data_IF_632720862155
#
_entry.id   IF_632720862155
#
_cell.length_a   1.000
_cell.length_b   1.000
_cell.length_c   1.000
_cell.angle_alpha   90.00
_cell.angle_beta   90.00
_cell.angle_gamma   90.00
#
_symmetry.space_group_name_H-M   'P 1'
#
loop_
_entity.id
_entity.type
_entity.pdbx_description
1 polymer ?
#
# COMPACT_ATOMS: atom_id res chain seq x y z
N UNK A 1 1.82 14.73 -16.28
CA UNK A 1 1.59 15.62 -14.69
C UNK A 1 0.48 14.46 -14.16
N UNK A 2 1.10 13.82 -13.07
CA UNK A 2 -0.31 12.92 -11.92
C UNK A 2 -1.60 14.10 -11.80
N UNK A 3 -2.33 12.89 -12.17
CA UNK A 3 -3.94 13.62 -12.82
C UNK A 3 -5.03 12.97 -11.20
N UNK A 4 -4.17 11.57 -11.13
CA UNK A 4 -5.04 11.07 -10.47
C UNK A 4 -4.45 10.53 -8.35
N UNK A 5 -5.14 10.97 -7.35
CA UNK A 5 -4.78 11.05 -6.48
C UNK A 5 -5.89 10.23 -5.42
N UNK A 6 -5.08 9.51 -4.30
CA UNK A 6 -5.66 8.83 -3.24
C UNK A 6 -6.72 9.95 -2.50
N UNK A 7 -7.69 9.76 -1.92
CA UNK A 7 -8.30 10.87 -1.30
C UNK A 7 -8.14 11.10 -0.22
N UNK A 8 -8.29 12.35 0.30
CA UNK A 8 -8.11 13.00 1.88
C UNK A 8 -8.03 12.57 2.96
N UNK A 9 -9.38 11.34 2.72
CA UNK A 9 -9.94 10.41 3.83
C UNK A 9 -9.01 9.01 3.78
N UNK A 10 -8.17 8.78 3.04
CA UNK A 10 -6.80 7.73 2.51
C UNK A 10 -6.05 8.00 3.34
N UNK A 11 -4.93 9.55 2.98
CA UNK A 11 -4.41 10.03 3.41
C UNK A 11 -4.14 10.44 4.74
N UNK A 12 -5.28 10.62 5.41
CA UNK A 12 -5.17 10.87 6.39
C UNK A 12 -5.24 9.36 7.58
N UNK A 13 -6.05 8.25 6.98
CA UNK A 13 -6.16 6.87 7.59
C UNK A 13 -4.41 6.75 7.54
N UNK A 14 -3.86 6.65 6.10
CA UNK A 14 -2.34 6.41 6.23
C UNK A 14 -1.50 7.11 7.39
N UNK A 15 -1.86 8.61 7.60
CA UNK A 15 -0.79 9.12 8.72
C UNK A 15 -1.24 8.46 9.97
N UNK A 16 -2.29 8.17 10.64
CA UNK A 16 -2.56 7.40 11.68
C UNK A 16 -1.90 5.99 11.84
N UNK A 17 -1.75 4.93 10.70
CA UNK A 17 -1.53 3.90 10.57
C UNK A 17 -2.64 2.90 10.65
N UNK A 18 -4.12 3.41 10.09
CA UNK A 18 -5.58 2.78 10.50
C UNK A 18 -5.46 2.04 8.82
N UNK A 19 -5.00 1.87 7.53
CA UNK A 19 -4.75 1.74 6.66
C UNK A 19 -4.35 -0.21 6.62
N UNK A 20 -4.85 -0.86 6.15
CA UNK A 20 -4.49 -1.77 5.49
C UNK A 20 -2.92 -2.08 4.88
N UNK A 21 -1.40 -2.73 5.27
CA UNK A 21 -0.43 -2.56 4.48
C UNK A 21 -0.60 -2.44 2.89
N UNK A 22 -1.86 -3.57 2.18
CA UNK A 22 -1.40 -3.44 1.30
C UNK A 22 -1.81 -2.02 0.46
N UNK A 23 -2.78 -1.12 1.11
CA UNK A 23 -3.53 0.42 1.02
C UNK A 23 -2.25 1.23 0.97
N UNK A 24 -1.62 0.88 2.62
CA UNK A 24 -0.66 2.04 2.73
C UNK A 24 0.96 2.23 1.82
N UNK A 25 1.34 0.97 1.50
CA UNK A 25 2.04 0.55 0.49
C UNK A 25 1.41 1.50 -0.69
N UNK A 26 1.24 1.47 -1.28
CA UNK A 26 0.45 2.39 -2.80
C UNK A 26 0.20 3.72 -2.01
N UNK A 27 0.02 4.18 -0.93
CA UNK A 27 -0.27 5.59 -0.34
C UNK A 27 0.92 6.03 -0.39
N UNK A 28 2.30 5.34 0.41
CA UNK A 28 3.65 5.83 0.49
C UNK A 28 4.03 5.81 -0.87
N UNK A 29 3.84 4.73 -1.66
CA UNK A 29 4.74 4.94 -3.38
C UNK A 29 4.24 6.28 -4.30
N UNK A 30 3.03 6.23 -3.66
CA UNK A 30 2.66 7.35 -4.50
C UNK A 30 2.71 8.74 -4.25
N UNK A 31 3.39 8.76 -2.96
CA UNK A 31 3.84 9.95 -2.03
C UNK A 31 5.23 10.38 -2.52
N UNK A 32 6.08 9.56 -3.02
CA UNK A 32 7.05 9.04 -3.40
C UNK A 32 7.54 10.03 -4.70
N UNK A 33 5.90 9.90 -5.95
CA UNK A 33 5.70 10.17 -6.64
C UNK A 33 5.06 11.60 -7.24
N UNK A 34 4.41 11.74 -5.92
CA UNK A 34 3.44 12.61 -5.98
C UNK A 34 3.94 14.09 -5.05
N UNK A 35 4.45 15.36 -5.34
CA UNK A 35 4.75 16.32 -4.07
C UNK A 35 3.36 16.64 -3.49
N UNK A 36 2.25 16.89 -4.66
CA UNK A 36 0.57 17.42 -3.84
C UNK A 36 0.49 16.55 -2.65
N UNK A 37 0.59 15.51 -2.88
CA UNK A 37 0.11 13.73 -1.85
C UNK A 37 0.97 13.86 -0.51
N UNK A 38 2.48 14.18 -1.41
CA UNK A 38 3.59 13.96 -0.29
C UNK A 38 3.16 15.69 1.03
N UNK A 39 2.99 16.58 0.47
CA UNK A 39 2.59 17.93 1.16
C UNK A 39 1.56 17.34 1.94
N UNK A 40 0.55 17.25 1.76
CA UNK A 40 -1.46 16.86 2.69
C UNK A 40 -0.18 15.72 3.71
N UNK A 41 0.36 14.50 2.96
CA UNK A 41 0.70 13.58 4.29
C UNK A 41 1.16 14.26 5.47
N UNK A 42 2.54 15.12 5.31
CA UNK A 42 3.08 15.98 6.34
C UNK A 42 1.94 17.14 6.51
N UNK A 43 1.45 17.21 6.33
CA UNK A 43 0.29 18.59 7.09
C UNK A 43 -0.71 17.72 8.17
N UNK A 44 -1.32 16.52 7.23
CA UNK A 44 -2.02 15.57 8.18
C UNK A 44 -0.97 15.30 9.34
N UNK A 45 0.33 14.59 9.05
CA UNK A 45 1.18 14.64 9.86
C UNK A 45 1.24 15.43 11.17
N UNK A 46 1.04 17.04 10.79
CA UNK A 46 2.05 17.84 11.90
C UNK A 46 0.17 17.91 12.65
N UNK A 47 -1.16 17.45 11.81
CA UNK A 47 -2.11 17.94 12.52
C UNK A 47 -2.10 16.68 13.60
N UNK A 48 -2.20 15.59 13.20
CA UNK A 48 -2.04 14.29 14.01
C UNK A 48 -1.16 14.38 15.42
N UNK A 49 -0.18 14.68 15.20
CA UNK A 49 0.85 14.93 15.89
C UNK A 49 0.47 16.39 17.22
N UNK A 50 0.14 17.15 17.18
CA UNK A 50 -0.79 18.18 17.46
C UNK A 50 -1.93 17.59 18.51
N UNK A 51 -2.74 16.82 17.88
CA UNK A 51 -3.68 16.22 18.31
C UNK A 51 -3.54 15.09 19.84
N UNK A 52 -2.26 14.09 19.20
CA UNK A 52 -1.75 13.52 19.96
C UNK A 52 -0.94 14.32 21.56
N UNK A 53 -0.21 15.42 21.30
CA UNK A 53 0.42 15.98 22.23
C UNK A 53 -0.69 17.46 23.01
N UNK A 54 -1.65 17.32 22.32
CA UNK A 54 -2.64 18.55 23.17
C UNK A 54 -3.74 17.44 23.78
N UNK A 55 -3.67 15.71 23.44
CA UNK A 55 -4.69 15.31 23.90
C UNK A 55 -4.23 15.59 25.72
N UNK A 56 -5.65 15.49 26.87
CA UNK A 56 -5.15 15.84 28.17
C UNK A 56 -4.44 14.13 28.79
N UNK A 57 -3.38 14.86 29.19
CA UNK A 57 -2.87 13.78 29.75
C UNK A 57 -3.70 13.26 30.73
N UNK A 58 -4.72 12.05 30.87
CA UNK A 58 -5.52 11.85 31.49
C UNK A 58 -4.81 11.19 32.87
N UNK A 59 -4.49 12.15 33.93
CA UNK A 59 -4.18 11.56 35.07
C UNK A 59 -5.41 10.37 35.15
N UNK A 60 -4.26 8.84 35.08
CA UNK A 60 -4.96 8.16 35.18
C UNK A 60 -5.79 8.36 36.74
N UNK A 61 -6.90 8.99 37.27
CA UNK A 61 -7.50 8.94 38.41
C UNK A 61 -8.60 8.00 37.85
N UNK A 62 -8.95 7.54 36.81
CA UNK A 62 -10.19 6.47 36.46
C UNK A 62 -9.84 5.70 35.09
N UNK A 63 -9.19 4.57 35.13
CA UNK A 63 -9.09 3.28 34.61
C UNK A 63 -8.53 2.26 35.47
N UNK A 64 -9.60 1.04 35.63
CA UNK A 64 -10.22 0.73 34.99
C UNK A 64 -11.35 0.40 36.11
N UNK A 65 -12.64 0.21 35.93
CA UNK A 65 -13.84 -0.18 36.59
C UNK A 65 -14.07 -1.96 35.42
N UNK A 66 -12.96 -2.41 35.63
CA UNK A 66 -13.82 -3.61 35.23
C UNK A 66 -13.54 -4.55 36.73
N UNK A 67 -14.38 -5.08 37.10
CA UNK A 67 -14.95 -5.99 37.96
C UNK A 67 -13.80 -7.44 38.12
N UNK A 68 -12.55 -7.18 38.32
CA UNK A 68 -12.34 -8.79 39.41
C UNK A 68 -10.61 -8.11 40.30
N UNK A 69 -11.37 -8.92 40.87
CA UNK A 69 -10.22 -8.89 42.68
C UNK A 69 -8.75 -8.77 42.31
N UNK A 70 -8.19 -8.00 41.75
CA UNK A 70 -6.27 -7.82 41.74
C UNK A 70 -6.43 -6.36 42.75
N UNK A 71 -4.95 -6.39 43.10
CA UNK A 71 -4.95 -5.20 44.31
C UNK A 71 -4.23 -4.25 43.20
N UNK A 72 -4.75 -3.35 42.51
CA UNK A 72 -4.32 -2.03 41.85
C UNK A 72 -3.36 -1.18 42.53
N UNK A 73 -2.06 -1.87 42.35
CA UNK A 73 -0.90 -0.85 43.22
C UNK A 73 -0.86 0.44 42.03
N UNK A 74 -1.18 1.33 42.87
CA UNK A 74 -1.01 3.20 42.25
C UNK A 74 0.41 2.63 41.48
N UNK A 75 0.69 3.05 39.91
CA UNK A 75 1.09 3.06 38.91
C UNK A 75 1.81 3.99 39.47
N UNK A 76 3.16 4.29 40.03
CA UNK A 76 4.37 4.87 40.52
C UNK A 76 4.63 5.69 39.15
N UNK A 77 4.65 6.70 38.01
CA UNK A 77 5.27 7.33 37.17
C UNK A 77 6.51 7.97 37.42
N UNK A 78 6.82 7.97 38.08
CA UNK A 78 8.04 8.49 38.71
C UNK A 78 9.57 7.10 39.06
N UNK A 79 8.51 5.83 39.02
CA UNK A 79 9.35 4.61 39.31
C UNK A 79 9.80 4.38 37.75
N UNK A 80 8.15 4.57 37.45
CA UNK A 80 8.58 3.95 35.92
C UNK A 80 9.25 5.12 34.85
N UNK A 81 9.23 6.08 35.20
CA UNK A 81 10.16 7.33 33.88
C UNK A 81 11.65 6.76 35.19
N UNK A 82 11.64 6.74 35.66
CA UNK A 82 13.44 6.49 37.06
C UNK A 82 13.77 4.69 35.98
N UNK A 83 12.72 3.75 35.69
CA UNK A 83 13.58 2.47 35.26
C UNK A 83 13.76 2.73 33.72
N UNK A 84 12.63 3.52 33.08
CA UNK A 84 12.97 3.75 31.60
C UNK A 84 14.41 4.44 31.46
N UNK A 85 14.93 5.48 32.16
CA UNK A 85 15.74 6.22 32.05
C UNK A 85 17.14 5.51 32.58
N UNK A 86 17.27 4.60 33.76
CA UNK A 86 17.93 3.75 33.59
C UNK A 86 18.49 2.93 33.53
N UNK A 87 17.29 1.82 32.13
CA UNK A 87 17.07 1.01 31.20
C UNK A 87 17.99 1.88 29.59
N UNK A 88 17.34 3.50 29.44
CA UNK A 88 18.50 3.77 28.54
C UNK A 88 19.61 4.16 28.98
N UNK A 89 20.44 4.47 30.17
CA UNK A 89 21.70 4.76 30.73
C UNK A 89 22.71 3.56 30.86
N UNK A 90 21.95 2.18 30.85
CA UNK A 90 22.73 1.30 31.07
C UNK A 90 22.92 0.20 29.87
N UNK A 91 22.10 0.80 28.67
CA UNK A 91 22.19 0.14 27.20
C UNK A 91 23.62 0.61 27.07
N UNK A 92 24.40 -0.42 26.82
CA UNK A 92 25.63 -0.01 26.24
C UNK A 92 25.58 0.38 24.36
N UNK A 93 25.58 1.46 24.23
CA UNK A 93 25.31 2.13 22.64
C UNK A 93 26.44 1.67 22.29
N UNK A 94 26.12 0.13 21.62
CA UNK A 94 26.33 -0.41 19.86
C UNK A 94 25.09 -0.49 19.57
N UNK A 95 25.32 0.38 18.58
CA UNK A 95 23.71 0.55 17.40
C UNK A 95 23.44 -0.68 17.19
N UNK A 96 22.53 -1.52 17.63
CA UNK A 96 22.33 -2.76 17.31
C UNK A 96 21.79 -2.84 15.68
N UNK A 97 21.47 -1.53 15.06
CA UNK A 97 21.28 -1.59 13.58
C UNK A 97 22.31 -0.30 13.36
N UNK A 98 23.00 -0.78 11.71
CA UNK A 98 23.48 0.19 11.14
C UNK A 98 22.53 0.70 9.85
N UNK A 99 21.88 1.99 10.33
CA UNK A 99 21.53 2.55 9.15
C UNK A 99 21.82 3.05 8.26
N UNK A 100 21.88 1.71 7.09
CA UNK A 100 22.21 2.39 5.89
C UNK A 100 20.97 2.68 5.52
N UNK A 101 21.11 3.24 4.17
CA UNK A 101 20.24 3.23 2.95
C UNK A 101 19.30 2.75 2.54
N UNK A 102 18.28 2.54 2.95
CA UNK A 102 17.94 1.28 1.63
C UNK A 102 18.02 1.33 0.13
N UNK A 103 18.66 0.02 -0.07
CA UNK A 103 19.49 0.15 -1.32
C UNK A 103 18.54 0.28 -2.62
N UNK A 104 18.59 0.80 -3.63
CA UNK A 104 17.62 1.09 -5.00
C UNK A 104 17.69 0.12 -4.84
N UNK A 105 16.25 -0.46 -5.41
CA UNK A 105 16.30 -1.78 -5.63
C UNK A 105 15.15 -1.67 -7.90
N UNK A 106 15.51 -2.80 -8.27
CA UNK A 106 15.00 -2.77 -9.38
C UNK A 106 14.30 -4.23 -9.68
N UNK A 107 13.25 -4.19 -11.19
CA UNK A 107 12.53 -5.68 -10.91
C UNK A 107 12.66 -5.64 -12.72
N UNK A 108 13.52 -7.02 -13.06
CA UNK A 108 13.20 -6.93 -14.46
C UNK A 108 12.31 -7.80 -14.65
N UNK A 109 10.93 -7.63 -15.51
CA UNK A 109 10.01 -8.30 -15.91
C UNK A 109 10.48 -8.66 -17.62
N UNK A 110 10.14 -9.78 -18.13
CA UNK A 110 10.15 -9.50 -19.85
C UNK A 110 10.59 -8.92 -20.65
N UNK A 111 12.37 -8.78 -19.90
CA UNK A 111 13.47 -7.86 -21.06
C UNK A 111 12.83 -6.09 -20.18
N UNK A 112 11.91 -5.65 -19.68
CA UNK A 112 11.97 -4.30 -19.23
C UNK A 112 12.74 -4.57 -18.05
N UNK A 113 13.01 -3.24 -17.30
CA UNK A 113 13.31 -3.06 -16.09
C UNK A 113 12.69 -1.67 -15.25
N UNK A 114 12.48 -1.52 -14.01
CA UNK A 114 11.75 -0.86 -13.10
C UNK A 114 12.68 -0.53 -12.11
N UNK A 115 12.28 1.14 -12.04
CA UNK A 115 12.73 1.03 -10.19
C UNK A 115 11.53 0.82 -9.62
N UNK A 116 12.07 0.37 -8.44
CA UNK A 116 10.57 0.33 -7.11
C UNK A 116 10.62 1.66 -6.66
N UNK A 117 9.69 2.33 -5.77
CA UNK A 117 9.45 2.62 -5.03
C UNK A 117 9.68 2.80 -3.36
N UNK A 118 10.60 3.22 -2.65
CA UNK A 118 11.19 2.74 -1.50
C UNK A 118 9.69 1.76 -0.31
N UNK A 119 8.81 1.79 -0.41
CA UNK A 119 7.46 1.05 0.06
C UNK A 119 7.55 -0.36 -0.58
N UNK A 120 8.59 -0.62 -1.76
CA UNK A 120 8.44 -1.84 -2.39
C UNK A 120 9.56 -2.07 -2.78
N UNK A 121 10.20 -1.61 -2.43
CA UNK A 121 11.68 -1.89 -2.47
C UNK A 121 12.21 -3.55 -1.96
N UNK A 122 11.57 -3.91 -0.96
CA UNK A 122 11.66 -5.35 0.11
C UNK A 122 11.06 -6.65 -0.90
N UNK A 123 10.41 -5.70 -2.08
CA UNK A 123 9.93 -7.38 -2.60
C UNK A 123 10.64 -6.95 -4.40
N UNK A 124 11.23 -6.68 -4.57
CA UNK A 124 12.51 -6.48 -5.59
C UNK A 124 12.34 -8.11 -6.32
N UNK A 125 12.56 -9.07 -4.95
CA UNK A 125 12.60 -10.44 -5.39
C UNK A 125 11.52 -11.34 -5.25
N UNK A 126 10.57 -11.23 -6.46
CA UNK A 126 9.54 -11.65 -6.03
C UNK A 126 9.04 -13.13 -7.69
N UNK A 127 8.42 -14.18 -7.17
CA UNK A 127 8.12 -14.89 -8.65
C UNK A 127 7.12 -14.74 -9.36
N UNK A 128 6.93 -14.43 -10.74
CA UNK A 128 6.55 -14.13 -11.58
C UNK A 128 5.25 -15.36 -12.42
N UNK A 129 3.98 -15.07 -12.62
CA UNK A 129 3.30 -15.68 -13.52
C UNK A 129 2.81 -14.95 -14.54
N UNK A 130 3.20 -15.72 -16.12
CA UNK A 130 2.81 -15.57 -16.87
C UNK A 130 1.80 -16.10 -17.93
N UNK A 131 1.35 -14.59 -18.64
CA UNK A 131 0.36 -15.19 -19.74
C UNK A 131 0.12 -14.14 -20.54
N UNK A 132 0.59 -14.33 -21.54
CA UNK A 132 0.52 -13.90 -23.24
C UNK A 132 1.23 -12.75 -22.89
N UNK A 133 1.18 -11.50 -22.87
CA UNK A 133 1.68 -9.86 -22.56
C UNK A 133 1.66 -9.65 -20.98
N UNK A 134 0.30 -10.28 -20.68
CA UNK A 134 0.29 -10.44 -18.87
C UNK A 134 1.57 -10.94 -17.77
N UNK A 135 2.00 -10.20 -16.63
CA UNK A 135 2.76 -11.05 -15.65
C UNK A 135 2.52 -10.75 -14.72
N UNK A 136 2.40 -11.22 -13.50
CA UNK A 136 1.80 -11.20 -12.39
C UNK A 136 2.87 -11.39 -11.41
N UNK A 137 3.17 -10.78 -10.10
CA UNK A 137 4.18 -11.32 -9.12
C UNK A 137 3.09 -10.76 -7.92
N UNK A 138 2.87 -11.78 -6.72
CA UNK A 138 1.90 -11.47 -5.53
C UNK A 138 2.98 -11.16 -4.45
N UNK A 139 2.46 -9.76 -3.74
CA UNK A 139 2.81 -10.01 -2.73
C UNK A 139 2.62 -10.72 -1.55
N UNK A 140 3.55 -10.66 -0.63
CA UNK A 140 2.82 -11.80 0.76
C UNK A 140 2.57 -11.13 1.95
N UNK A 141 1.62 -10.13 1.81
CA UNK A 141 1.12 -9.18 3.07
C UNK A 141 0.11 -9.87 4.09
N UNK A 142 -0.53 -11.80 3.85
CA UNK A 142 -1.48 -12.51 4.60
C UNK A 142 -2.47 -11.77 5.00
N UNK A 143 -3.22 -10.43 3.91
CA UNK A 143 -4.73 -9.58 4.37
C UNK A 143 -5.75 -10.35 3.79
N UNK A 144 -5.57 -11.12 4.25
CA UNK A 144 -7.18 -12.42 4.44
C UNK A 144 -7.63 -12.72 2.50
N UNK A 145 -8.65 -11.75 2.39
CA UNK A 145 -9.12 -11.67 0.71
C UNK A 145 -8.27 -11.11 -0.29
N UNK A 146 -8.08 -10.16 0.64
CA UNK A 146 -7.40 -8.94 -0.26
C UNK A 146 -5.96 -9.09 -0.96
N UNK A 147 -5.54 -9.11 -2.42
CA UNK A 147 -4.49 -9.60 -2.68
C UNK A 147 -4.08 -7.67 -3.08
N UNK A 148 -2.73 -8.36 -3.12
CA UNK A 148 -1.85 -7.21 -3.62
C UNK A 148 -0.64 -7.54 -4.76
N UNK A 149 -0.49 -7.14 -5.80
CA UNK A 149 0.61 -7.40 -6.87
C UNK A 149 0.67 -6.32 -7.56
N UNK A 150 2.40 -6.49 -7.87
CA UNK A 150 2.88 -5.92 -9.18
C UNK A 150 2.24 -6.45 -10.86
N UNK A 151 1.58 -5.43 -11.73
CA UNK A 151 0.58 -6.23 -12.48
C UNK A 151 1.72 -5.69 -13.89
N UNK A 152 2.35 -6.30 -14.39
CA UNK A 152 3.19 -6.09 -15.91
C UNK A 152 2.74 -6.54 -17.21
N UNK A 153 2.18 -5.43 -18.06
CA UNK A 153 1.52 -5.44 -19.21
C UNK A 153 2.60 -5.24 -20.05
N UNK A 154 3.19 -5.93 -20.93
CA UNK A 154 4.14 -5.90 -22.13
C UNK A 154 3.64 -5.26 -23.22
N UNK A 155 4.64 -4.43 -23.80
CA UNK A 155 4.18 -3.83 -25.19
C UNK A 155 3.04 -4.26 -26.22
N UNK A 156 2.14 -3.54 -26.44
CA UNK A 156 0.94 -3.79 -27.19
C UNK A 156 0.35 -5.10 -26.46
N UNK A 157 0.33 -5.00 -25.16
CA UNK A 157 -0.52 -5.62 -24.60
C UNK A 157 -1.47 -4.64 -23.79
N UNK A 158 -2.59 -5.92 -23.64
CA UNK A 158 -3.87 -5.61 -23.03
C UNK A 158 -4.17 -6.44 -22.11
N UNK A 159 -5.23 -6.11 -20.68
CA UNK A 159 -6.12 -6.77 -20.03
C UNK A 159 -7.84 -6.82 -20.76
N UNK A 160 -7.95 -7.71 -20.51
CA UNK A 160 -9.45 -8.24 -21.01
C UNK A 160 -10.61 -7.61 -19.70
N UNK A 161 -11.53 -6.90 -20.70
CA UNK A 161 -12.26 -6.08 -20.48
C UNK A 161 -12.73 -6.81 -19.08
N UNK A 162 -12.87 -6.17 -17.71
CA UNK A 162 -13.43 -7.05 -16.50
C UNK A 162 -14.34 -6.04 -15.75
N UNK A 163 -14.83 -6.25 -14.22
CA UNK A 163 -15.28 -5.77 -13.24
C UNK A 163 -14.83 -6.45 -12.03
N UNK A 164 -15.08 -5.34 -11.23
CA UNK A 164 -14.73 -5.91 -9.26
C UNK A 164 -15.79 -6.39 -8.99
N UNK A 165 -15.57 -6.99 -8.22
CA UNK A 165 -16.73 -7.38 -6.80
C UNK A 165 -16.88 -6.64 -5.67
N UNK A 166 -15.57 -5.78 -5.68
CA UNK A 166 -15.21 -4.61 -4.51
C UNK A 166 -14.29 -3.40 -5.19
N UNK A 167 -13.46 -3.31 -4.12
CA UNK A 167 -12.65 -2.03 -4.73
C UNK A 167 -11.09 -2.78 -5.14
N UNK A 168 -11.10 -1.77 -6.76
CA UNK A 168 -9.73 -2.24 -7.47
C UNK A 168 -8.71 -1.06 -7.16
N UNK A 169 -7.84 -0.78 -6.60
CA UNK A 169 -6.54 0.27 -6.90
C UNK A 169 -5.51 -0.11 -8.14
N UNK A 170 -5.20 0.67 -8.68
CA UNK A 170 -4.26 0.43 -9.51
C UNK A 170 -3.24 1.76 -9.55
N UNK A 171 -1.89 1.68 -9.14
CA UNK A 171 -1.08 2.55 -9.15
C UNK A 171 -0.04 2.16 -10.25
N UNK A 172 -0.08 3.22 -11.25
CA UNK A 172 1.08 3.27 -12.51
C UNK A 172 2.35 3.75 -11.45
N UNK A 173 3.23 2.40 -11.64
CA UNK A 173 4.79 2.95 -11.26
C UNK A 173 5.71 3.11 -12.38
N UNK A 174 5.56 2.60 -13.90
CA UNK A 174 6.15 3.00 -14.74
C UNK A 174 5.93 2.55 -15.98
N UNK A 175 5.87 3.13 -17.12
CA UNK A 175 5.07 3.50 -18.75
C UNK A 175 4.09 4.00 -18.26
N UNK A 176 3.25 3.73 -19.48
CA UNK A 176 1.64 3.93 -19.58
C UNK A 176 0.61 2.94 -20.22
N UNK A 177 -0.72 3.11 -19.66
CA UNK A 177 -1.80 2.66 -20.25
C UNK A 177 -2.65 3.73 -20.01
N UNK A 178 -3.70 3.24 -21.49
CA UNK A 178 -4.84 3.76 -21.57
C UNK A 178 -6.55 2.75 -21.28
N UNK A 179 -7.31 3.56 -21.18
CA UNK A 179 -8.88 2.55 -21.35
C UNK A 179 -10.15 3.56 -21.67
N UNK A 180 -10.81 3.23 -21.07
CA UNK A 180 -12.05 4.18 -21.69
C UNK A 180 -12.58 4.88 -21.22
N UNK A 181 -11.78 5.52 -20.11
CA UNK A 181 -11.79 6.84 -19.11
C UNK A 181 -10.97 8.00 -19.21
N UNK A 182 -9.44 7.46 -19.62
CA UNK A 182 -8.09 8.70 -19.65
C UNK A 182 -6.93 7.54 -19.92
N UNK A 183 -6.02 8.27 -20.20
CA UNK A 183 -4.53 8.08 -20.12
C UNK A 183 -4.00 8.25 -19.16
N UNK A 184 -3.08 7.04 -18.18
CA UNK A 184 -2.38 7.15 -17.00
C UNK A 184 -0.91 7.22 -17.58
N UNK A 185 -0.37 7.81 -16.18
CA UNK A 185 1.37 7.92 -16.23
C UNK A 185 1.93 7.43 -15.16
N UNK A 186 2.90 7.47 -14.80
CA UNK A 186 3.16 6.89 -13.12
C UNK A 186 3.21 7.56 -12.19
N UNK A 187 2.67 7.16 -11.08
CA UNK A 187 1.98 7.67 -10.10
C UNK A 187 0.67 7.86 -10.31
N UNK A 188 -0.51 7.67 -11.09
CA UNK A 188 -1.75 8.07 -10.98
C UNK A 188 -2.07 6.93 -10.06
N UNK A 189 -2.93 6.94 -9.23
CA UNK A 189 -3.64 6.57 -8.18
C UNK A 189 -4.80 6.29 -8.27
N UNK A 190 -5.37 5.21 -9.18
CA UNK A 190 -6.98 4.82 -9.56
C UNK A 190 -7.28 3.67 -8.62
N UNK A 191 -8.55 4.52 -8.15
CA UNK A 191 -9.60 3.50 -7.47
C UNK A 191 -10.79 3.82 -8.27
N UNK A 192 -11.05 2.19 -8.32
CA UNK A 192 -12.41 1.22 -9.20
C UNK A 192 -13.32 0.93 -8.09
N UNK A 193 -14.43 0.45 -8.67
CA UNK A 193 -14.94 -0.39 -7.91
C UNK A 193 -16.12 -1.16 -8.79
N UNK A 194 -17.06 -1.57 -8.73
CA UNK A 194 -18.27 -2.75 -9.50
C UNK A 194 -19.11 -2.17 -10.36
N UNK A 195 -18.98 -0.62 -10.65
CA UNK A 195 -19.47 0.08 -11.58
C UNK A 195 -18.58 0.16 -12.54
N UNK A 196 -17.05 0.20 -12.62
CA UNK A 196 -16.53 0.37 -13.70
C UNK A 196 -16.12 -1.19 -14.59
N UNK A 197 -16.27 -0.75 -16.14
CA UNK A 197 -15.88 -1.49 -16.74
C UNK A 197 -14.91 -0.96 -17.26
N UNK A 198 -13.66 -1.66 -17.61
CA UNK A 198 -12.52 -1.02 -18.04
C UNK A 198 -11.99 -1.99 -19.12
N UNK A 199 -10.71 -1.71 -19.98
CA UNK A 199 -10.28 -2.61 -20.86
C UNK A 199 -8.91 -1.96 -20.75
N UNK A 200 -8.09 -1.94 -19.92
CA UNK A 200 -6.51 -1.32 -19.42
C UNK A 200 -5.65 -1.99 -20.85
N UNK A 201 -4.69 -1.19 -21.57
CA UNK A 201 -4.30 -1.36 -22.93
C UNK A 201 -2.94 -0.46 -22.48
N UNK A 202 -2.00 -0.98 -23.39
CA UNK A 202 -0.59 0.09 -23.28
C UNK A 202 -0.06 -0.47 -24.91
N UNK A 203 0.51 0.93 -25.18
CA UNK A 203 1.56 0.68 -26.76
C UNK A 203 3.07 0.08 -26.21
N UNK A 204 3.25 1.06 -25.00
CA UNK A 204 4.85 0.61 -24.50
C UNK A 204 5.20 0.23 -23.42
N UNK A 205 3.86 -0.35 -23.18
CA UNK A 205 4.14 -1.91 -21.75
C UNK A 205 4.35 -0.62 -20.09
N UNK A 206 4.07 -1.39 -19.17
CA UNK A 206 3.59 -0.69 -18.30
C UNK A 206 3.72 -1.54 -17.02
N UNK A 207 4.35 -0.92 -15.85
CA UNK A 207 3.87 -1.20 -14.65
C UNK A 207 3.37 -0.74 -13.52
N UNK A 208 2.62 -1.52 -12.53
CA UNK A 208 1.25 -1.09 -11.54
C UNK A 208 1.77 -1.82 -10.36
N UNK A 209 1.28 -1.39 -9.73
CA UNK A 209 1.26 -2.07 -8.10
C UNK A 209 -0.77 -1.95 -8.30
N UNK A 210 -0.88 -3.10 -7.49
CA UNK A 210 -2.44 -3.51 -8.23
C UNK A 210 -3.06 -3.86 -7.17
N UNK A 211 -3.89 -3.29 -5.50
CA UNK A 211 -4.58 -3.95 -4.84
C UNK A 211 -6.03 -4.28 -4.75
N UNK A 212 -6.92 -5.31 -5.15
CA UNK A 212 -8.45 -5.85 -4.87
C UNK A 212 -8.79 -6.73 -3.79
N UNK A 213 -9.79 -6.33 -3.54
CA UNK A 213 -10.34 -6.95 -2.02
C UNK A 213 -11.41 -8.54 -2.88
N UNK A 214 -11.40 -9.07 -3.88
CA UNK A 214 -12.01 -9.77 -4.69
C UNK A 214 -11.72 -10.06 -6.22
N UNK A 215 -11.56 -11.79 -6.31
CA UNK A 215 -11.45 -12.42 -7.48
C UNK A 215 -11.78 -11.19 -8.81
N UNK A 216 -11.09 -10.74 -9.85
CA UNK A 216 -11.92 -10.56 -11.18
C UNK A 216 -13.50 -11.28 -11.65
N UNK A 217 -13.88 -10.22 -12.66
CA UNK A 217 -14.85 -11.14 -12.82
C UNK A 217 -15.29 -10.61 -14.59
N UNK A 218 -14.40 -11.45 -15.28
CA UNK A 218 -14.75 -10.90 -16.49
C UNK A 218 -16.45 -11.33 -17.42
N UNK A 219 -16.16 -9.75 -18.13
CA UNK A 219 -17.48 -9.47 -18.59
C UNK A 219 -18.18 -10.06 -20.15
N UNK A 220 -16.75 -10.32 -21.31
CA UNK A 220 -17.00 -10.33 -22.23
C UNK A 220 -16.85 -11.40 -23.47
N UNK A 221 -17.65 -12.22 -23.73
CA UNK A 221 -16.98 -13.37 -25.03
C UNK A 221 -16.04 -14.13 -23.96
N UNK A 222 -15.49 -15.36 -25.26
CA UNK A 222 -14.65 -16.18 -24.77
C UNK A 222 -13.77 -15.79 -23.15
N UNK A 223 -13.45 -14.98 -22.70
CA UNK A 223 -12.79 -14.65 -21.40
C UNK A 223 -13.74 -14.81 -20.28
N UNK A 224 -15.55 -15.18 -20.57
CA UNK A 224 -16.23 -15.46 -19.17
C UNK A 224 -15.46 -16.92 -18.62
N UNK A 225 -15.08 -17.61 -19.74
CA UNK A 225 -14.68 -18.83 -19.47
C UNK A 225 -13.46 -19.08 -18.64
N UNK A 226 -12.83 -17.85 -18.63
CA UNK A 226 -11.60 -17.47 -17.77
C UNK A 226 -12.01 -17.74 -16.33
N UNK A 227 -13.36 -17.19 -16.10
CA UNK A 227 -13.77 -16.86 -14.72
C UNK A 227 -13.91 -17.89 -13.42
N UNK A 228 -13.51 -19.29 -14.58
CA UNK A 228 -13.15 -20.83 -13.49
C UNK A 228 -11.64 -20.96 -13.09
N UNK A 229 -11.19 -20.12 -13.94
CA UNK A 229 -9.48 -20.30 -13.85
C UNK A 229 -9.30 -19.13 -13.11
N UNK A 230 -10.15 -18.13 -12.87
CA UNK A 230 -9.61 -16.59 -12.18
C UNK A 230 -9.33 -16.86 -10.89
N UNK A 231 -9.33 -17.62 -9.76
CA UNK A 231 -8.19 -17.86 -8.83
C UNK A 231 -7.36 -18.23 -8.76
N UNK A 232 -6.91 -18.63 -10.10
CA UNK A 232 -4.96 -19.68 -10.62
C UNK A 232 -4.63 -18.14 -10.68
N UNK A 233 -4.99 -16.95 -12.01
CA UNK A 233 -4.20 -16.09 -12.12
C UNK A 233 -4.98 -14.69 -11.11
N UNK A 234 -5.23 -14.90 -10.53
CA UNK A 234 -5.87 -13.73 -9.61
C UNK A 234 -5.90 -13.96 -8.02
#
# INVERSE_FOLDING_TARGET
MIKYHPTDEMLAAHVVGDLAASMSIAVSAHCEMCEHCMNKVALFTEQAAQLAFDAPMLHSENAVASNDNAQEEPLDMDAMFGNMLADIMSDEMVPKTLVTPSPKAEISVCGETYSLPIALRRYHQLGWSSIGTISRARLPLNEGDTRASLLHIGMNGSVPSHTHKGTELTLLLGGHFEDEHDTYVPGDFIMLDASNHHTPQTHDGCLCYTVSDAPLHFTKGVSQLLNAVGRVIY
#
